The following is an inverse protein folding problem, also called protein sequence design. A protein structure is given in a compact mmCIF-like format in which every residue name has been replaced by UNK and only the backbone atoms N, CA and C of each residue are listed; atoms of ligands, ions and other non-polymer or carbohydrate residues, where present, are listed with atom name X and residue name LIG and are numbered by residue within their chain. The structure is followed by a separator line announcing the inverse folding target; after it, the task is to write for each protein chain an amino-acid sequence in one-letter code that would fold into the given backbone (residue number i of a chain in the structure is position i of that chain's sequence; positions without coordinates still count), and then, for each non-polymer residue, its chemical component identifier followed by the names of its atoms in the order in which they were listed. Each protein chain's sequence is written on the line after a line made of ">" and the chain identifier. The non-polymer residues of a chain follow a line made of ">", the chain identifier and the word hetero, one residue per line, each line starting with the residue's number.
data_IF_516667363921
#
_entry.id   IF_516667363921
#
_cell.length_a   1.000
_cell.length_b   1.000
_cell.length_c   1.000
_cell.angle_alpha   90.00
_cell.angle_beta   90.00
_cell.angle_gamma   90.00
#
_symmetry.space_group_name_H-M   'P 1'
#
loop_
_entity.id
_entity.type
_entity.pdbx_description
1 polymer ?
#
# COMPACT_ATOMS: atom_id res chain seq x y z
N UNK A 1 51.37 118.21 162.45
CA UNK A 1 50.56 118.27 163.29
C UNK A 1 49.44 118.99 162.99
N UNK A 2 48.04 118.11 162.87
CA UNK A 2 47.31 118.91 162.43
C UNK A 2 46.21 118.23 163.57
N UNK A 3 45.25 118.38 164.50
CA UNK A 3 44.34 117.48 165.54
C UNK A 3 43.52 116.48 164.84
N UNK A 4 43.30 115.66 163.97
CA UNK A 4 42.36 114.86 163.34
C UNK A 4 41.26 114.26 164.54
N UNK A 5 40.17 114.54 164.15
CA UNK A 5 38.99 113.67 165.32
C UNK A 5 38.44 112.80 164.92
N UNK A 6 38.32 111.65 165.65
CA UNK A 6 37.51 110.66 165.21
C UNK A 6 35.52 111.50 165.43
N UNK A 7 35.54 110.55 164.21
CA UNK A 7 33.71 110.43 164.21
C UNK A 7 33.07 109.98 164.86
N UNK A 8 33.70 108.47 165.53
CA UNK A 8 33.21 107.74 166.25
C UNK A 8 32.84 108.52 167.91
N UNK A 9 33.81 108.64 168.25
CA UNK A 9 33.77 109.58 169.97
C UNK A 9 34.30 110.85 170.04
N UNK A 10 34.47 111.66 169.27
CA UNK A 10 34.55 113.40 168.88
C UNK A 10 35.94 113.44 170.17
N UNK A 11 37.06 112.62 170.33
CA UNK A 11 38.42 113.12 171.26
C UNK A 11 39.30 113.05 170.48
N UNK A 12 40.27 114.16 170.36
CA UNK A 12 41.53 114.59 169.33
C UNK A 12 42.84 113.60 169.96
N UNK A 13 43.25 112.74 169.48
CA UNK A 13 43.90 112.13 169.63
C UNK A 13 45.50 111.95 168.97
N UNK A 14 46.88 112.14 169.21
CA UNK A 14 48.08 112.50 168.59
C UNK A 14 48.57 110.86 167.83
N UNK A 15 48.49 111.11 166.78
CA UNK A 15 48.98 109.67 165.91
C UNK A 15 50.28 109.54 165.54
N UNK A 16 51.07 108.92 166.24
CA UNK A 16 52.54 108.39 165.33
C UNK A 16 52.81 107.91 164.03
N UNK A 17 53.77 108.19 163.48
CA UNK A 17 53.85 108.14 162.29
C UNK A 17 53.65 107.04 161.47
N UNK A 18 54.59 105.57 162.21
CA UNK A 18 54.52 104.70 161.62
C UNK A 18 53.62 103.76 161.21
N UNK A 19 52.49 103.52 162.53
CA UNK A 19 50.63 103.46 162.02
C UNK A 19 50.21 103.75 161.48
N UNK A 20 49.98 105.49 160.90
CA UNK A 20 49.49 105.93 159.59
C UNK A 20 49.97 105.28 158.36
N UNK A 21 51.21 104.69 158.33
CA UNK A 21 51.77 104.20 156.83
C UNK A 21 51.67 102.59 156.55
N UNK A 22 51.15 101.94 157.81
CA UNK A 22 51.02 100.70 158.10
C UNK A 22 49.07 100.39 157.07
N UNK A 23 48.48 101.06 157.82
CA UNK A 23 47.18 101.53 157.34
C UNK A 23 46.78 101.99 155.73
N UNK A 24 48.10 103.05 155.30
CA UNK A 24 47.66 103.12 154.43
C UNK A 24 48.57 102.10 153.23
N UNK A 25 49.44 101.68 153.94
CA UNK A 25 49.73 100.76 152.86
C UNK A 25 48.61 99.70 152.28
N UNK A 26 47.83 98.92 153.81
CA UNK A 26 47.24 98.28 153.70
C UNK A 26 45.70 98.30 152.87
N UNK A 27 45.19 99.83 153.13
CA UNK A 27 44.24 100.34 151.99
C UNK A 27 44.83 100.35 150.81
N UNK A 28 46.16 100.43 150.28
CA UNK A 28 46.54 100.77 148.95
C UNK A 28 46.85 99.49 148.43
N UNK A 29 47.39 98.49 149.08
CA UNK A 29 47.64 97.01 148.69
C UNK A 29 46.28 96.20 148.15
N UNK A 30 45.02 96.44 149.27
CA UNK A 30 43.89 96.06 148.68
C UNK A 30 42.75 97.11 148.06
N UNK A 31 43.26 97.96 147.64
CA UNK A 31 42.43 98.56 146.37
C UNK A 31 43.29 98.54 145.00
N UNK A 32 44.55 97.97 145.69
CA UNK A 32 45.59 97.79 144.10
C UNK A 32 45.05 96.41 143.79
N UNK A 33 44.71 95.29 144.66
CA UNK A 33 44.18 94.11 144.36
C UNK A 33 43.26 94.00 144.18
N UNK A 34 42.00 94.71 144.21
CA UNK A 34 40.60 94.89 143.38
C UNK A 34 40.91 95.96 142.33
N UNK A 35 41.16 96.74 142.08
CA UNK A 35 42.06 97.20 140.85
C UNK A 35 42.79 96.19 139.64
N UNK A 36 43.80 95.36 140.37
CA UNK A 36 44.37 94.34 140.10
C UNK A 36 43.28 93.13 139.15
N UNK A 37 42.80 92.86 140.04
CA UNK A 37 40.96 91.64 139.88
C UNK A 37 40.22 92.54 138.67
N UNK A 38 39.89 93.65 138.90
CA UNK A 38 38.88 94.72 137.81
C UNK A 38 39.84 94.86 136.13
N UNK A 39 40.70 94.79 136.82
CA UNK A 39 41.88 94.90 135.12
C UNK A 39 42.06 93.28 134.96
N UNK A 40 42.29 92.74 135.28
CA UNK A 40 42.15 90.89 135.14
C UNK A 40 41.12 90.48 134.71
N UNK A 41 39.94 90.83 135.25
CA UNK A 41 38.35 90.79 134.60
C UNK A 41 38.18 91.18 133.26
N UNK A 42 38.74 92.75 133.34
CA UNK A 42 38.35 93.35 131.90
C UNK A 42 38.93 92.58 131.11
N UNK A 43 40.17 92.41 131.07
CA UNK A 43 41.27 91.41 130.34
C UNK A 43 40.88 90.07 129.90
N UNK A 44 40.05 89.31 130.47
CA UNK A 44 39.87 88.21 130.28
C UNK A 44 38.58 88.32 129.53
N UNK A 45 37.59 89.10 129.98
CA UNK A 45 36.22 89.91 129.08
C UNK A 45 36.47 89.91 127.33
N UNK A 46 37.74 91.06 127.46
CA UNK A 46 38.18 91.57 126.20
C UNK A 46 39.00 90.33 125.40
N UNK A 47 39.29 89.34 126.05
CA UNK A 47 39.94 88.15 125.71
C UNK A 47 39.06 87.26 124.81
N UNK A 48 37.79 86.94 125.36
CA UNK A 48 37.01 86.05 125.81
C UNK A 48 36.08 86.91 124.21
N UNK A 49 35.83 88.03 124.02
CA UNK A 49 35.22 88.92 122.62
C UNK A 49 36.05 89.06 121.82
N UNK A 50 37.45 89.06 121.76
CA UNK A 50 38.27 89.14 120.68
C UNK A 50 38.59 87.65 120.05
N UNK A 51 38.09 86.57 121.25
CA UNK A 51 37.98 84.88 120.27
C UNK A 51 36.36 84.99 119.63
N UNK A 52 35.40 85.54 120.28
CA UNK A 52 34.06 85.38 119.42
C UNK A 52 34.27 86.44 118.70
N UNK A 53 34.79 87.21 118.20
CA UNK A 53 34.93 88.03 116.90
C UNK A 53 36.02 87.34 115.59
N UNK A 54 36.93 86.68 116.34
CA UNK A 54 37.76 85.88 115.50
C UNK A 54 36.82 84.19 115.18
N UNK A 55 36.21 83.93 116.35
CA UNK A 55 35.04 83.09 115.94
C UNK A 55 34.46 83.13 114.71
N UNK A 56 33.64 84.60 114.72
CA UNK A 56 32.91 84.82 113.94
C UNK A 56 33.14 85.42 112.50
N UNK A 57 34.62 85.76 112.51
CA UNK A 57 35.21 86.47 111.26
C UNK A 57 35.56 84.86 110.63
N UNK A 58 35.86 83.81 111.45
CA UNK A 58 36.22 82.44 110.72
C UNK A 58 34.63 81.75 110.08
N UNK A 59 33.69 81.66 110.79
CA UNK A 59 32.45 81.11 110.28
C UNK A 59 32.06 82.13 108.90
N UNK A 60 31.62 83.62 109.16
CA UNK A 60 31.73 84.16 107.94
C UNK A 60 32.53 83.65 106.91
N UNK A 61 33.77 84.06 106.96
CA UNK A 61 35.13 83.48 105.78
C UNK A 61 34.06 82.16 105.26
N UNK A 62 34.16 81.12 106.24
CA UNK A 62 33.79 79.75 106.18
C UNK A 62 32.29 79.24 105.10
N UNK A 63 31.42 80.57 105.57
CA UNK A 63 30.01 80.84 105.15
C UNK A 63 30.01 81.61 103.83
N UNK A 64 30.93 82.37 103.37
CA UNK A 64 31.37 82.81 102.18
C UNK A 64 31.86 81.47 101.43
N UNK A 65 33.07 81.27 101.68
CA UNK A 65 33.51 80.07 100.46
C UNK A 65 32.68 78.49 100.35
N UNK A 66 31.92 78.09 101.60
CA UNK A 66 30.67 77.61 101.39
C UNK A 66 29.67 78.12 100.14
N UNK A 67 29.29 79.12 100.29
CA UNK A 67 28.02 79.78 99.38
C UNK A 67 29.38 79.75 98.04
N UNK A 68 30.26 80.04 97.26
CA UNK A 68 30.91 79.73 96.79
C UNK A 68 31.22 78.30 96.20
N UNK A 69 31.30 77.57 97.25
CA UNK A 69 31.32 76.30 96.42
C UNK A 69 30.16 75.39 96.05
N UNK A 70 28.95 76.10 97.00
CA UNK A 70 27.38 75.54 96.02
C UNK A 70 27.09 75.78 94.57
N UNK A 71 27.69 77.79 94.76
CA UNK A 71 27.23 78.13 93.35
C UNK A 71 28.21 77.51 92.35
N UNK A 72 29.28 77.35 92.77
CA UNK A 72 30.33 76.35 91.69
C UNK A 72 29.58 75.25 91.25
N UNK A 73 29.20 74.39 92.23
CA UNK A 73 28.71 72.99 92.18
C UNK A 73 27.22 73.29 91.54
N UNK A 74 26.30 74.02 91.59
CA UNK A 74 25.31 74.42 91.16
C UNK A 74 25.20 74.54 89.20
N UNK A 75 26.52 75.89 89.33
CA UNK A 75 26.73 75.70 87.54
C UNK A 75 27.23 74.68 86.88
N UNK A 76 28.40 74.03 87.48
CA UNK A 76 28.90 72.21 87.24
C UNK A 76 27.42 71.71 87.18
N UNK A 77 26.42 71.17 87.57
CA UNK A 77 25.58 70.41 87.95
C UNK A 77 24.18 71.25 86.42
N UNK A 78 24.17 72.28 86.49
CA UNK A 78 23.42 73.10 85.08
C UNK A 78 24.34 72.55 84.02
N UNK A 79 24.87 72.91 84.02
CA UNK A 79 26.05 72.53 82.71
C UNK A 79 25.99 71.10 82.45
N UNK A 80 26.30 69.95 83.69
CA UNK A 80 26.64 68.50 82.88
C UNK A 80 24.83 68.14 82.19
N UNK A 81 23.98 68.65 83.54
CA UNK A 81 22.15 68.62 83.03
C UNK A 81 22.37 69.13 81.18
N UNK A 82 22.65 70.42 80.85
CA UNK A 82 22.65 70.38 79.50
C UNK A 82 23.44 70.06 78.66
N UNK A 83 24.42 69.32 79.02
CA UNK A 83 25.00 68.42 78.19
C UNK A 83 24.76 66.94 78.04
N UNK A 84 23.94 66.87 79.39
CA UNK A 84 22.90 65.45 78.80
C UNK A 84 22.16 65.16 78.28
N UNK A 85 21.30 66.36 78.36
CA UNK A 85 19.96 66.84 77.77
C UNK A 85 20.41 67.29 76.06
N UNK A 86 21.24 67.18 75.91
CA UNK A 86 21.92 68.06 74.20
C UNK A 86 22.20 66.86 73.84
N UNK A 87 23.09 65.63 74.52
CA UNK A 87 23.66 64.41 73.89
C UNK A 87 22.86 63.60 73.83
N UNK A 88 21.90 62.94 74.74
CA UNK A 88 20.18 62.55 74.77
C UNK A 88 19.24 62.69 73.32
N UNK A 89 19.47 64.47 73.45
CA UNK A 89 18.28 65.06 72.04
C UNK A 89 19.03 64.32 70.80
N UNK A 90 20.65 64.90 70.45
CA UNK A 90 21.30 63.98 69.50
C UNK A 90 20.76 62.49 69.34
N UNK A 91 21.10 61.68 70.43
CA UNK A 91 20.98 60.83 69.76
C UNK A 91 19.67 59.80 69.48
N UNK A 92 18.47 60.59 69.85
CA UNK A 92 16.88 60.60 70.24
C UNK A 92 16.75 60.78 68.30
N UNK A 93 17.25 61.76 68.35
CA UNK A 93 17.46 62.29 66.82
C UNK A 93 18.06 61.25 65.71
N UNK A 94 19.30 61.22 66.32
CA UNK A 94 19.96 59.90 65.04
C UNK A 94 19.02 58.48 65.55
N UNK A 95 18.47 57.72 66.22
CA UNK A 95 17.85 56.50 66.42
C UNK A 95 16.70 56.90 65.71
N UNK A 96 16.04 58.21 65.89
CA UNK A 96 14.44 58.48 65.25
C UNK A 96 14.67 58.24 63.13
N UNK A 97 16.06 59.03 63.12
CA UNK A 97 16.52 59.26 61.48
C UNK A 97 17.18 57.62 60.86
N UNK A 98 17.75 56.49 61.82
CA UNK A 98 17.99 55.50 61.62
C UNK A 98 16.64 54.49 61.41
N UNK A 99 15.67 54.88 62.40
CA UNK A 99 14.50 53.75 62.19
C UNK A 99 13.69 54.56 60.96
N UNK A 100 13.50 55.94 60.97
CA UNK A 100 13.20 55.53 59.36
C UNK A 100 13.68 55.31 58.09
N UNK A 101 15.14 55.24 58.18
CA UNK A 101 15.94 54.94 56.73
C UNK A 101 15.77 53.18 56.88
N UNK A 102 15.53 52.57 58.03
CA UNK A 102 15.29 50.96 58.38
C UNK A 102 13.98 50.68 57.69
N UNK A 103 13.18 51.53 58.25
CA UNK A 103 11.60 51.43 57.56
C UNK A 103 11.51 51.54 56.01
N UNK A 104 11.90 52.06 55.52
CA UNK A 104 11.73 52.83 54.12
C UNK A 104 12.75 51.69 53.44
N UNK A 105 14.12 51.10 54.20
CA UNK A 105 14.78 50.06 53.31
C UNK A 105 13.78 49.18 53.39
N UNK A 106 13.12 48.29 54.18
CA UNK A 106 12.63 47.24 54.57
C UNK A 106 11.30 47.72 53.71
N UNK A 107 10.83 48.53 53.71
CA UNK A 107 9.76 49.07 52.70
C UNK A 107 9.67 48.86 51.15
N UNK A 108 10.71 49.08 50.78
CA UNK A 108 11.43 49.01 49.06
C UNK A 108 11.68 47.61 49.29
N UNK A 109 12.54 46.98 50.39
CA UNK A 109 12.79 45.48 49.88
C UNK A 109 11.04 44.49 49.45
N UNK A 110 10.01 44.61 50.74
CA UNK A 110 8.79 44.45 50.47
C UNK A 110 8.37 44.50 49.18
N UNK A 111 8.44 45.83 48.87
CA UNK A 111 7.69 46.21 47.32
C UNK A 111 8.45 45.50 46.19
N UNK A 112 9.71 45.69 46.42
CA UNK A 112 10.53 44.60 45.07
C UNK A 112 10.26 43.45 45.44
N UNK A 113 10.39 42.79 46.55
CA UNK A 113 10.03 41.06 46.25
C UNK A 113 8.52 41.15 45.92
N UNK A 114 7.45 41.63 46.20
CA UNK A 114 6.09 41.87 45.77
C UNK A 114 6.02 41.88 44.08
N UNK A 115 6.39 43.09 43.24
CA UNK A 115 7.10 43.28 42.05
C UNK A 115 7.51 41.94 41.16
N UNK A 116 8.65 41.35 42.40
CA UNK A 116 8.88 40.56 41.32
C UNK A 116 8.05 39.20 41.58
N UNK A 117 7.64 38.80 42.80
CA UNK A 117 6.47 37.37 42.98
C UNK A 117 5.34 37.66 42.07
N UNK A 118 4.42 39.05 41.51
CA UNK A 118 3.81 39.30 41.01
C UNK A 118 3.81 38.82 39.30
N UNK A 119 5.12 39.62 39.18
CA UNK A 119 5.65 39.39 37.25
C UNK A 119 5.38 37.63 37.63
N UNK A 120 6.05 36.88 38.08
CA UNK A 120 6.52 35.25 38.45
C UNK A 120 4.90 34.80 38.32
N UNK A 121 4.09 35.56 39.09
CA UNK A 121 2.47 34.72 39.15
C UNK A 121 1.96 35.54 38.11
N UNK A 122 2.00 35.97 37.47
CA UNK A 122 1.39 36.51 35.90
C UNK A 122 1.94 35.22 34.97
N UNK A 123 3.85 35.48 34.63
CA UNK A 123 3.77 34.55 33.91
C UNK A 123 3.08 32.89 34.05
N UNK A 124 3.44 32.75 35.82
CA UNK A 124 2.99 30.97 35.64
C UNK A 124 0.86 31.25 35.45
N UNK A 125 0.36 32.02 35.57
CA UNK A 125 -0.97 31.90 35.36
C UNK A 125 -1.07 32.08 33.75
N UNK A 126 -0.41 32.97 33.05
CA UNK A 126 -0.31 33.07 31.66
C UNK A 126 -0.03 31.51 30.71
N UNK A 127 1.28 30.86 31.32
CA UNK A 127 1.78 29.67 31.13
C UNK A 127 0.72 28.76 31.42
N UNK A 128 0.23 28.59 32.73
CA UNK A 128 -1.17 27.61 33.03
C UNK A 128 -2.04 27.73 31.76
N UNK A 129 -2.75 29.01 31.63
CA UNK A 129 -3.51 28.94 30.44
C UNK A 129 -3.39 28.53 29.06
N UNK A 130 -2.34 29.15 28.64
CA UNK A 130 -1.67 28.42 27.73
C UNK A 130 -1.87 26.72 27.48
N UNK A 131 -1.17 26.06 28.65
CA UNK A 131 -1.48 24.62 28.90
C UNK A 131 -2.47 24.28 28.89
N UNK A 132 -2.99 24.88 29.04
CA UNK A 132 -4.99 24.36 29.40
C UNK A 132 -5.53 24.51 28.21
N UNK A 133 -5.32 25.40 27.39
CA UNK A 133 -6.26 25.61 25.59
C UNK A 133 -5.29 23.99 25.12
N UNK A 134 -3.70 24.32 24.80
CA UNK A 134 -3.26 23.34 24.45
C UNK A 134 -4.17 21.99 24.50
N UNK A 135 -4.31 21.81 25.54
CA UNK A 135 -3.93 20.45 26.35
C UNK A 135 -5.79 20.14 25.51
N UNK A 136 -6.73 21.29 25.64
CA UNK A 136 -8.00 21.01 25.49
C UNK A 136 -8.22 21.06 23.54
N UNK A 137 -7.56 21.56 22.67
CA UNK A 137 -7.07 21.60 21.87
C UNK A 137 -6.89 20.26 21.59
N UNK A 138 -5.90 19.75 21.84
CA UNK A 138 -5.41 17.96 21.68
C UNK A 138 -6.22 17.19 21.89
N UNK A 139 -7.55 17.31 23.22
CA UNK A 139 -8.28 16.19 23.25
C UNK A 139 -8.89 16.64 22.14
N UNK A 140 -9.72 17.71 21.45
CA UNK A 140 -10.65 17.81 20.74
C UNK A 140 -10.09 17.60 19.11
N UNK A 141 -8.65 17.67 18.83
CA UNK A 141 -8.48 16.75 17.70
C UNK A 141 -8.00 15.47 17.68
N UNK A 142 -8.18 14.87 18.91
CA UNK A 142 -8.11 13.38 19.30
C UNK A 142 -9.30 12.63 19.20
N UNK A 143 -10.91 13.03 19.78
CA UNK A 143 -12.14 13.42 19.39
C UNK A 143 -12.12 13.24 18.21
N UNK A 144 -11.77 14.50 17.63
CA UNK A 144 -12.50 14.46 16.54
C UNK A 144 -11.76 12.99 14.77
N UNK A 145 -10.47 13.10 15.55
CA UNK A 145 -9.66 11.99 14.44
C UNK A 145 -10.45 10.63 14.84
N UNK A 146 -10.78 10.45 16.12
CA UNK A 146 -11.11 9.04 16.60
C UNK A 146 -12.95 9.20 15.64
N UNK A 147 -13.50 9.52 15.88
CA UNK A 147 -14.86 9.94 14.98
C UNK A 147 -14.99 10.05 13.45
N UNK A 148 -13.63 10.44 13.06
CA UNK A 148 -13.54 10.60 11.45
C UNK A 148 -13.50 9.04 11.00
N UNK A 149 -12.45 8.07 11.89
CA UNK A 149 -11.61 6.80 11.38
C UNK A 149 -13.00 5.86 12.01
N UNK A 150 -13.76 6.00 13.08
CA UNK A 150 -15.26 5.03 13.31
C UNK A 150 -15.79 5.43 12.03
N UNK A 151 -16.35 6.73 11.63
CA UNK A 151 -17.41 7.21 10.77
C UNK A 151 -16.62 6.27 9.23
N UNK A 152 -15.58 6.71 8.85
CA UNK A 152 -14.67 5.90 7.92
C UNK A 152 -14.70 4.11 7.49
N UNK A 153 -14.54 3.54 9.28
CA UNK A 153 -14.64 2.29 8.91
C UNK A 153 -16.13 1.88 8.73
N UNK A 154 -17.08 2.38 9.57
CA UNK A 154 -18.60 1.96 9.28
C UNK A 154 -18.71 2.39 7.83
N UNK A 155 -18.33 3.41 7.14
CA UNK A 155 -18.76 3.56 5.56
C UNK A 155 -18.28 2.09 4.97
N UNK A 156 -16.83 1.88 5.24
CA UNK A 156 -16.63 1.03 4.87
C UNK A 156 -17.04 -0.74 4.99
N UNK A 157 -17.22 -0.99 5.81
CA UNK A 157 -17.96 -1.64 6.44
C UNK A 157 -19.11 -2.13 5.41
N UNK A 158 -19.89 -1.14 6.09
CA UNK A 158 -21.83 -0.90 5.44
C UNK A 158 -21.28 -1.80 4.00
N UNK A 159 -20.01 -1.28 2.87
CA UNK A 159 -19.86 -1.15 1.71
C UNK A 159 -19.42 -2.85 1.73
N UNK A 160 -18.29 -3.30 2.29
CA UNK A 160 -18.07 -4.78 2.41
C UNK A 160 -19.27 -5.50 2.63
N UNK A 161 -20.05 -5.31 3.47
CA UNK A 161 -22.16 -5.96 3.25
C UNK A 161 -22.55 -5.61 1.92
N UNK A 162 -22.87 -4.51 1.34
CA UNK A 162 -23.30 -4.86 0.37
C UNK A 162 -22.85 -5.55 -0.51
N UNK A 163 -21.70 -5.58 -1.00
CA UNK A 163 -20.75 -6.43 -1.75
C UNK A 163 -20.51 -7.28 -1.32
N UNK A 164 -20.34 -8.34 -0.50
CA UNK A 164 -20.97 -9.65 0.04
C UNK A 164 -22.37 -9.89 -0.90
N UNK A 165 -23.75 -9.08 -0.27
CA UNK A 165 -24.82 -9.44 -0.47
C UNK A 165 -25.13 -9.70 -2.27
N UNK A 166 -24.24 -8.48 -2.76
CA UNK A 166 -24.10 -8.51 -4.25
C UNK A 166 -23.74 -9.67 -4.77
N UNK A 167 -22.85 -10.09 -4.36
CA UNK A 167 -21.79 -11.39 -4.66
C UNK A 167 -22.62 -12.84 -4.53
N UNK A 168 -23.35 -12.44 -3.41
CA UNK A 168 -24.41 -13.77 -2.94
C UNK A 168 -25.42 -13.71 -3.87
N UNK A 169 -26.17 -12.61 -3.56
CA UNK A 169 -27.10 -12.80 -5.08
C UNK A 169 -27.05 -13.01 -6.51
N UNK A 170 -25.63 -12.74 -6.79
CA UNK A 170 -25.47 -13.21 -8.62
C UNK A 170 -25.34 -14.31 -8.42
N UNK A 171 -24.65 -15.33 -7.55
CA UNK A 171 -23.79 -16.41 -7.13
C UNK A 171 -25.06 -17.40 -6.97
N UNK A 172 -26.22 -16.89 -6.08
CA UNK A 172 -27.36 -18.02 -5.57
C UNK A 172 -28.41 -18.04 -6.93
N UNK A 173 -28.32 -16.94 -8.28
CA UNK A 173 -28.88 -16.68 -8.94
C UNK A 173 -28.34 -18.06 -9.97
N UNK A 174 -27.26 -18.46 -10.59
CA UNK A 174 -26.37 -18.94 -10.97
C UNK A 174 -26.10 -20.45 -10.11
N UNK A 175 -26.88 -20.57 -8.57
CA UNK A 175 -27.03 -21.56 -8.46
C UNK A 175 -28.24 -22.09 -8.37
N UNK A 176 -29.35 -21.37 -9.04
CA UNK A 176 -30.52 -22.07 -9.20
C UNK A 176 -31.15 -22.74 -10.36
N UNK A 177 -30.40 -22.08 -11.75
CA UNK A 177 -30.56 -22.47 -12.76
C UNK A 177 -28.65 -23.32 -12.65
N UNK A 178 -29.27 -24.85 -13.99
CA UNK A 178 -28.30 -25.54 -14.16
C UNK A 178 -27.54 -24.92 -14.90
N UNK A 179 -25.92 -24.85 -15.39
CA UNK A 179 -24.85 -24.17 -15.53
C UNK A 179 -25.31 -24.09 -17.09
N UNK A 180 -25.73 -24.82 -17.57
CA UNK A 180 -26.27 -25.67 -19.13
C UNK A 180 -27.60 -24.43 -19.56
N UNK A 181 -28.52 -24.65 -18.78
CA UNK A 181 -29.48 -23.76 -18.96
C UNK A 181 -29.13 -21.89 -18.71
N UNK A 182 -27.93 -21.80 -18.10
CA UNK A 182 -28.08 -20.42 -18.01
C UNK A 182 -27.05 -19.79 -19.73
N UNK A 183 -26.15 -20.47 -19.81
CA UNK A 183 -25.47 -20.83 -20.93
C UNK A 183 -26.05 -20.76 -21.97
N UNK A 184 -26.93 -21.53 -22.30
CA UNK A 184 -28.55 -21.79 -23.32
C UNK A 184 -29.35 -20.71 -23.94
N UNK A 185 -29.63 -19.98 -22.09
CA UNK A 185 -30.68 -18.60 -22.46
C UNK A 185 -29.52 -17.51 -22.54
N UNK A 186 -28.11 -17.65 -22.61
CA UNK A 186 -27.53 -16.30 -22.71
C UNK A 186 -26.86 -16.14 -24.41
N UNK A 187 -27.30 -17.55 -24.92
CA UNK A 187 -26.85 -17.47 -26.52
C UNK A 187 -27.85 -17.28 -27.02
N UNK A 188 -28.99 -17.79 -26.63
CA UNK A 188 -30.30 -17.48 -26.88
C UNK A 188 -31.33 -16.09 -27.45
N UNK A 189 -30.68 -15.36 -25.87
CA UNK A 189 -30.91 -14.14 -26.00
C UNK A 189 -29.80 -13.45 -27.43
N UNK A 190 -28.66 -13.26 -27.78
CA UNK A 190 -27.80 -13.04 -28.59
C UNK A 190 -27.79 -13.33 -29.73
N UNK A 191 -28.35 -14.76 -30.34
CA UNK A 191 -28.84 -15.49 -31.56
C UNK A 191 -29.50 -14.53 -32.40
N UNK A 192 -30.23 -13.52 -32.39
CA UNK A 192 -30.56 -12.65 -32.86
C UNK A 192 -30.03 -12.17 -33.68
N UNK A 193 -29.47 -11.10 -32.95
CA UNK A 193 -28.69 -10.09 -33.39
C UNK A 193 -26.61 -10.17 -33.28
N UNK A 194 -26.27 -11.51 -32.99
CA UNK A 194 -25.03 -12.19 -33.28
C UNK A 194 -24.77 -12.94 -33.97
N UNK A 195 -25.76 -14.24 -34.06
CA UNK A 195 -25.59 -15.58 -34.25
C UNK A 195 -26.30 -16.03 -34.89
N UNK A 196 -26.44 -15.22 -36.24
CA UNK A 196 -27.72 -15.42 -36.82
C UNK A 196 -27.38 -16.81 -37.68
N UNK A 197 -26.84 -17.64 -38.24
CA UNK A 197 -26.02 -18.49 -39.07
C UNK A 197 -25.44 -19.70 -38.22
N UNK A 198 -26.05 -19.48 -37.03
CA UNK A 198 -25.08 -20.17 -35.54
C UNK A 198 -26.15 -21.55 -35.31
N UNK A 199 -25.50 -22.88 -35.58
CA UNK A 199 -26.30 -24.07 -34.45
C UNK A 199 -25.60 -23.53 -33.36
N UNK A 200 -26.34 -23.90 -32.09
CA UNK A 200 -26.19 -24.28 -30.83
C UNK A 200 -27.07 -25.42 -29.94
N UNK A 201 -26.38 -26.60 -29.90
CA UNK A 201 -27.27 -27.73 -29.90
C UNK A 201 -26.77 -28.69 -28.48
N UNK A 202 -27.63 -29.11 -27.83
CA UNK A 202 -27.22 -29.90 -27.01
C UNK A 202 -26.67 -31.68 -28.06
N UNK A 203 -25.77 -32.16 -27.17
CA UNK A 203 -25.01 -33.26 -27.95
C UNK A 203 -25.46 -34.73 -28.05
N UNK A 204 -26.55 -34.79 -28.24
CA UNK A 204 -27.48 -36.19 -28.21
C UNK A 204 -27.02 -37.57 -29.09
N UNK A 205 -25.77 -37.26 -29.74
CA UNK A 205 -25.26 -38.50 -30.75
C UNK A 205 -24.70 -39.68 -30.15
N UNK A 206 -25.20 -39.98 -29.35
CA UNK A 206 -24.81 -41.06 -28.14
C UNK A 206 -24.10 -42.44 -29.00
N UNK A 207 -23.73 -42.60 -29.97
CA UNK A 207 -23.46 -43.79 -31.04
C UNK A 207 -22.31 -44.44 -31.01
N UNK A 208 -21.13 -43.28 -29.85
CA UNK A 208 -19.97 -44.11 -29.88
C UNK A 208 -19.23 -44.25 -28.52
N UNK A 209 -20.43 -43.95 -27.64
CA UNK A 209 -20.06 -43.57 -26.27
C UNK A 209 -19.38 -42.15 -25.52
N UNK A 210 -19.29 -41.69 -26.44
CA UNK A 210 -18.61 -40.33 -26.11
C UNK A 210 -19.98 -38.95 -26.50
N UNK A 211 -20.32 -38.58 -25.28
CA UNK A 211 -21.05 -37.42 -24.93
C UNK A 211 -20.40 -35.93 -24.56
N UNK A 212 -20.30 -34.99 -25.31
CA UNK A 212 -20.16 -33.70 -24.88
C UNK A 212 -21.86 -33.20 -24.31
N UNK A 213 -21.57 -31.73 -23.73
CA UNK A 213 -22.73 -30.91 -23.43
C UNK A 213 -23.37 -30.65 -24.64
N UNK A 214 -22.90 -29.46 -25.37
CA UNK A 214 -23.13 -28.74 -26.33
C UNK A 214 -22.28 -28.73 -27.72
N UNK A 215 -22.46 -28.37 -28.71
CA UNK A 215 -22.01 -27.97 -30.12
C UNK A 215 -22.77 -26.61 -30.64
N UNK A 216 -21.41 -26.07 -30.62
CA UNK A 216 -21.18 -24.87 -31.25
C UNK A 216 -20.89 -24.92 -32.92
N UNK A 217 -21.97 -24.97 -33.92
CA UNK A 217 -21.39 -24.91 -35.14
C UNK A 217 -21.97 -23.66 -35.63
N UNK A 218 -20.74 -22.44 -36.83
CA UNK A 218 -21.53 -21.51 -37.50
C UNK A 218 -21.28 -21.25 -38.65
N UNK A 219 -21.67 -21.39 -40.13
CA UNK A 219 -21.74 -21.16 -41.58
C UNK A 219 -21.53 -20.17 -42.01
N UNK A 220 -21.42 -20.03 -43.04
CA UNK A 220 -21.49 -18.91 -43.97
C UNK A 220 -22.56 -18.87 -44.72
N UNK A 221 -22.56 -17.59 -45.66
CA UNK A 221 -24.07 -17.82 -46.47
C UNK A 221 -23.83 -19.01 -47.97
N UNK A 222 -22.60 -19.30 -48.08
CA UNK A 222 -22.06 -20.35 -48.54
C UNK A 222 -22.45 -21.79 -48.30
N UNK A 223 -22.65 -22.09 -46.41
CA UNK A 223 -22.36 -22.97 -46.50
C UNK A 223 -20.99 -23.96 -46.09
N UNK A 224 -20.04 -23.20 -45.75
CA UNK A 224 -18.99 -23.33 -45.98
C UNK A 224 -19.16 -23.31 -44.27
N UNK A 225 -18.34 -24.28 -43.32
CA UNK A 225 -18.35 -24.04 -41.75
C UNK A 225 -16.65 -22.98 -41.42
N UNK A 226 -17.37 -21.94 -40.74
CA UNK A 226 -16.61 -20.74 -40.43
C UNK A 226 -15.75 -21.45 -39.11
N UNK A 227 -16.42 -22.05 -37.63
CA UNK A 227 -16.04 -22.64 -36.45
C UNK A 227 -16.41 -23.69 -36.15
N UNK A 228 -16.16 -24.47 -35.22
CA UNK A 228 -17.11 -25.75 -34.69
C UNK A 228 -16.30 -25.45 -33.50
N UNK A 229 -17.28 -25.24 -32.06
CA UNK A 229 -16.78 -25.27 -30.70
C UNK A 229 -17.52 -26.73 -30.01
N UNK A 230 -16.64 -27.43 -28.97
CA UNK A 230 -17.30 -28.81 -28.71
C UNK A 230 -17.33 -27.68 -26.88
N UNK A 231 -18.72 -27.90 -26.17
CA UNK A 231 -18.81 -27.63 -25.10
C UNK A 231 -19.17 -28.54 -23.96
N UNK A 232 -17.86 -28.41 -22.69
CA UNK A 232 -18.46 -28.96 -21.35
C UNK A 232 -18.62 -27.56 -20.53
N UNK A 233 -19.73 -28.24 -19.72
CA UNK A 233 -19.96 -27.46 -18.52
C UNK A 233 -20.09 -28.34 -17.73
N UNK A 234 -19.51 -27.44 -16.33
CA UNK A 234 -19.28 -27.98 -15.26
C UNK A 234 -19.80 -27.64 -13.37
N UNK A 235 -20.73 -27.75 -12.90
CA UNK A 235 -20.93 -27.26 -11.99
C UNK A 235 -20.93 -27.41 -10.52
N UNK A 236 -20.44 -26.74 -9.62
CA UNK A 236 -20.05 -27.42 -8.35
C UNK A 236 -21.05 -28.13 -7.77
N UNK A 237 -22.10 -27.81 -7.79
CA UNK A 237 -23.44 -28.50 -7.63
C UNK A 237 -23.76 -29.79 -7.55
N UNK A 238 -23.47 -30.46 -8.50
CA UNK A 238 -23.81 -31.92 -9.58
C UNK A 238 -23.05 -33.06 -8.71
N UNK A 239 -21.83 -32.38 -7.93
CA UNK A 239 -21.17 -34.43 -8.12
C UNK A 239 -21.07 -34.53 -6.38
N UNK A 240 -21.07 -35.88 -6.71
CA UNK A 240 -20.82 -36.64 -5.47
C UNK A 240 -19.16 -36.23 -4.41
N UNK A 241 -19.43 -37.23 -2.84
CA UNK A 241 -18.75 -36.67 -2.11
C UNK A 241 -17.15 -36.26 -2.42
N UNK A 242 -16.45 -36.48 -3.84
CA UNK A 242 -15.06 -36.35 -4.06
C UNK A 242 -15.94 -34.90 -4.78
N UNK A 243 -14.53 -33.89 -4.26
CA UNK A 243 -14.75 -32.59 -5.67
C UNK A 243 -13.80 -33.49 -7.07
N UNK A 244 -14.10 -32.80 -7.79
CA UNK A 244 -13.03 -33.13 -8.85
C UNK A 244 -12.78 -31.37 -9.66
N UNK A 245 -11.51 -32.00 -9.97
CA UNK A 245 -10.46 -30.91 -10.68
C UNK A 245 -11.29 -30.46 -12.26
N UNK A 246 -10.87 -29.26 -12.73
CA UNK A 246 -10.91 -29.22 -14.18
C UNK A 246 -9.70 -29.97 -15.19
N UNK A 247 -9.07 -30.32 -14.56
CA UNK A 247 -8.09 -31.38 -15.26
C UNK A 247 -8.69 -32.75 -15.58
N UNK A 248 -9.51 -33.38 -14.52
CA UNK A 248 -10.27 -34.47 -15.13
C UNK A 248 -10.79 -34.42 -16.24
N UNK A 249 -11.72 -33.38 -16.77
CA UNK A 249 -12.41 -33.45 -18.06
C UNK A 249 -11.75 -33.14 -19.07
N UNK A 250 -10.36 -32.71 -18.77
CA UNK A 250 -9.73 -32.13 -20.10
C UNK A 250 -10.08 -33.23 -21.28
N UNK A 251 -9.41 -34.77 -20.73
CA UNK A 251 -9.04 -35.34 -22.23
C UNK A 251 -10.15 -36.15 -22.84
N UNK A 252 -11.53 -36.34 -21.67
CA UNK A 252 -13.01 -36.68 -22.23
C UNK A 252 -13.42 -35.73 -23.47
N UNK A 253 -12.95 -34.48 -23.26
CA UNK A 253 -13.34 -33.17 -24.43
C UNK A 253 -12.95 -32.89 -25.08
N UNK A 254 -11.47 -33.44 -24.93
CA UNK A 254 -10.48 -33.34 -26.24
C UNK A 254 -11.09 -35.11 -27.30
N UNK A 255 -11.65 -36.37 -26.59
CA UNK A 255 -11.86 -37.68 -27.18
C UNK A 255 -13.35 -36.85 -28.25
N UNK A 256 -13.96 -35.92 -26.98
CA UNK A 256 -15.31 -35.65 -27.89
C UNK A 256 -15.39 -34.45 -29.41
N UNK A 257 -14.24 -33.48 -28.71
CA UNK A 257 -13.88 -32.42 -29.98
C UNK A 257 -13.21 -33.29 -30.82
N UNK A 258 -12.83 -34.50 -31.04
CA UNK A 258 -12.09 -35.30 -32.11
C UNK A 258 -12.91 -35.68 -32.59
N UNK A 259 -14.00 -36.50 -32.06
CA UNK A 259 -15.09 -37.86 -32.41
C UNK A 259 -16.11 -36.60 -33.25
N UNK A 260 -16.49 -35.60 -32.77
CA UNK A 260 -17.41 -34.68 -33.68
C UNK A 260 -16.96 -33.55 -34.92
N UNK A 261 -15.56 -34.11 -34.55
CA UNK A 261 -15.08 -33.32 -35.88
C UNK A 261 -14.88 -31.62 -35.65
N UNK A 262 -14.73 -31.04 -34.38
CA UNK A 262 -14.78 -29.76 -33.80
C UNK A 262 -13.47 -29.08 -33.78
N UNK A 263 -13.19 -27.38 -34.03
CA UNK A 263 -11.87 -26.84 -34.51
C UNK A 263 -11.48 -26.68 -32.98
N UNK A 264 -12.20 -26.35 -32.52
CA UNK A 264 -12.01 -25.64 -30.53
C UNK A 264 -12.94 -26.62 -29.08
N UNK A 265 -12.45 -26.91 -28.67
CA UNK A 265 -12.74 -27.51 -27.14
C UNK A 265 -12.79 -26.03 -26.14
N UNK A 266 -14.16 -26.25 -24.97
CA UNK A 266 -14.05 -25.33 -24.16
C UNK A 266 -14.61 -25.78 -22.98
N UNK A 267 -14.44 -25.77 -21.75
CA UNK A 267 -14.78 -26.10 -20.59
C UNK A 267 -15.09 -24.76 -20.08
N UNK A 268 -16.79 -24.93 -19.36
CA UNK A 268 -17.41 -23.82 -18.90
C UNK A 268 -17.18 -24.28 -17.19
N UNK A 269 -16.96 -23.82 -16.84
CA UNK A 269 -16.84 -24.33 -15.33
C UNK A 269 -16.64 -23.56 -14.20
N UNK A 270 -17.74 -24.27 -13.03
CA UNK A 270 -17.48 -23.48 -11.62
C UNK A 270 -16.99 -24.22 -10.87
N UNK A 271 -16.06 -25.28 -10.87
CA UNK A 271 -15.43 -25.96 -10.55
C UNK A 271 -13.74 -25.27 -9.63
N UNK A 272 -13.67 -25.35 -8.83
CA UNK A 272 -12.28 -24.90 -7.89
C UNK A 272 -12.03 -23.09 -8.28
N UNK A 273 -13.53 -22.86 -7.56
CA UNK A 273 -13.15 -21.26 -7.60
C UNK A 273 -12.47 -20.72 -6.63
N UNK A 274 -11.58 -21.14 -5.57
CA UNK A 274 -10.62 -20.62 -4.92
C UNK A 274 -9.41 -21.10 -6.10
N UNK A 275 -9.33 -21.35 -7.17
CA UNK A 275 -8.03 -21.74 -7.67
C UNK A 275 -7.59 -20.69 -8.60
N UNK A 276 -6.29 -20.20 -8.04
CA UNK A 276 -5.58 -19.10 -8.55
C UNK A 276 -5.63 -18.65 -10.22
N UNK A 277 -5.33 -19.63 -10.93
CA UNK A 277 -5.48 -20.08 -12.64
C UNK A 277 -6.51 -19.63 -12.86
N UNK A 278 -7.13 -20.66 -12.44
CA UNK A 278 -8.79 -20.42 -12.88
C UNK A 278 -9.76 -19.44 -13.12
N UNK A 279 -8.99 -18.83 -11.73
CA UNK A 279 -10.00 -17.57 -11.33
C UNK A 279 -9.86 -16.24 -11.95
N UNK A 280 -8.55 -16.49 -13.69
CA UNK A 280 -7.97 -15.10 -13.93
C UNK A 280 -9.30 -15.02 -15.43
N UNK A 281 -10.28 -16.38 -15.47
CA UNK A 281 -10.89 -16.01 -16.14
C UNK A 281 -11.37 -17.16 -17.73
N UNK A 282 -10.06 -16.66 -18.40
CA UNK A 282 -10.04 -17.63 -19.16
C UNK A 282 -8.70 -18.09 -19.16
N UNK A 283 -8.59 -19.55 -19.75
CA UNK A 283 -6.96 -20.25 -19.49
C UNK A 283 -7.10 -21.19 -20.50
N UNK A 284 -6.22 -20.72 -21.32
CA UNK A 284 -5.31 -21.27 -22.29
C UNK A 284 -4.98 -23.06 -22.22
N UNK A 285 -5.17 -24.19 -22.03
CA UNK A 285 -4.70 -24.92 -22.01
C UNK A 285 -4.03 -25.88 -23.85
N UNK A 286 -3.91 -25.05 -24.66
CA UNK A 286 -3.24 -25.51 -25.60
C UNK A 286 -1.78 -26.02 -25.71
N UNK A 287 -1.27 -25.90 -24.63
CA UNK A 287 -0.13 -26.67 -24.37
C UNK A 287 -0.19 -27.97 -24.29
N UNK A 288 -1.23 -28.47 -23.48
CA UNK A 288 -1.48 -30.11 -23.04
C UNK A 288 -2.83 -30.93 -24.04
N UNK A 289 -3.88 -29.93 -24.46
CA UNK A 289 -4.66 -30.19 -25.55
C UNK A 289 -5.05 -29.49 -26.29
N UNK A 290 -4.66 -29.88 -28.06
CA UNK A 290 -4.80 -28.33 -29.19
C UNK A 290 -5.81 -27.80 -28.76
N UNK A 291 -5.75 -26.29 -28.96
CA UNK A 291 -7.05 -25.58 -29.19
C UNK A 291 -8.29 -25.67 -27.99
N UNK A 292 -7.62 -25.94 -26.82
CA UNK A 292 -8.39 -26.04 -25.66
C UNK A 292 -8.49 -24.56 -24.69
N UNK A 293 -9.96 -24.13 -24.13
CA UNK A 293 -9.66 -23.27 -23.43
C UNK A 293 -10.37 -23.96 -22.05
N UNK A 294 -10.29 -23.05 -21.27
CA UNK A 294 -11.44 -23.31 -19.81
C UNK A 294 -11.71 -22.03 -19.04
N UNK A 295 -12.99 -21.48 -19.03
CA UNK A 295 -13.19 -20.38 -18.93
C UNK A 295 -14.51 -20.21 -17.82
N UNK A 296 -14.65 -19.60 -17.21
CA UNK A 296 -15.39 -18.85 -15.98
C UNK A 296 -17.29 -18.89 -17.17
N UNK A 297 -18.08 -19.31 -16.21
CA UNK A 297 -19.60 -18.92 -17.25
C UNK A 297 -19.73 -17.24 -17.70
N UNK A 298 -19.24 -16.73 -17.18
CA UNK A 298 -19.06 -14.70 -17.96
C UNK A 298 -18.29 -14.77 -19.19
N UNK A 299 -17.68 -15.70 -19.33
CA UNK A 299 -16.58 -15.48 -20.15
C UNK A 299 -17.17 -16.21 -21.40
N UNK A 300 -18.09 -17.39 -21.27
CA UNK A 300 -18.82 -18.05 -22.19
C UNK A 300 -18.78 -17.39 -23.80
N UNK A 301 -19.78 -16.29 -23.88
CA UNK A 301 -20.15 -15.32 -24.83
C UNK A 301 -19.31 -14.75 -25.29
N UNK A 302 -18.22 -14.36 -24.55
CA UNK A 302 -16.78 -13.62 -25.04
C UNK A 302 -15.98 -14.55 -25.92
N UNK A 303 -15.64 -15.55 -25.12
CA UNK A 303 -14.87 -16.99 -25.82
C UNK A 303 -15.47 -17.12 -27.13
N UNK A 304 -16.79 -17.11 -27.11
CA UNK A 304 -17.10 -18.02 -28.47
C UNK A 304 -16.95 -16.53 -29.50
N UNK A 305 -17.33 -15.36 -29.79
CA UNK A 305 -17.05 -14.23 -30.09
C UNK A 305 -15.74 -13.97 -30.97
N UNK A 306 -15.05 -14.29 -29.80
CA UNK A 306 -13.43 -13.93 -29.88
C UNK A 306 -12.67 -15.17 -30.76
N UNK A 307 -12.98 -16.73 -30.18
CA UNK A 307 -13.02 -17.44 -31.34
C UNK A 307 -13.25 -17.68 -33.49
N UNK A 308 -14.91 -16.94 -32.94
CA UNK A 308 -15.52 -16.39 -34.38
C UNK A 308 -14.88 -15.84 -34.84
N UNK A 309 -13.94 -14.63 -34.12
CA UNK A 309 -14.14 -13.64 -35.02
C UNK A 309 -12.39 -13.90 -35.69
N UNK A 310 -11.65 -14.60 -35.19
CA UNK A 310 -10.30 -14.99 -35.88
C UNK A 310 -10.46 -16.09 -36.56
N UNK A 311 -11.61 -17.14 -36.65
CA UNK A 311 -12.11 -18.02 -37.70
C UNK A 311 -12.45 -16.46 -38.95
N UNK A 312 -12.90 -16.09 -38.70
CA UNK A 312 -13.41 -15.57 -39.94
C UNK A 312 -12.43 -14.30 -40.40
N UNK A 313 -11.10 -14.00 -40.04
CA UNK A 313 -10.17 -13.36 -40.88
C UNK A 313 -9.92 -14.69 -41.37
N UNK A 314 -9.34 -15.74 -40.74
CA UNK A 314 -8.82 -16.88 -41.52
C UNK A 314 -9.77 -17.89 -43.11
N UNK A 315 -10.85 -17.52 -43.07
CA UNK A 315 -11.99 -17.78 -44.04
C UNK A 315 -11.54 -17.29 -45.05
N UNK A 316 -10.85 -16.32 -45.29
CA UNK A 316 -9.96 -15.74 -46.99
C UNK A 316 -9.38 -16.76 -47.66
N UNK A 317 -8.08 -17.08 -46.32
CA UNK A 317 -7.36 -17.88 -46.44
C UNK A 317 -8.23 -19.35 -46.73
N UNK A 318 -9.20 -19.92 -46.20
CA UNK A 318 -9.90 -21.51 -46.21
C UNK A 318 -10.59 -21.22 -47.58
N UNK A 319 -10.90 -20.21 -48.02
CA UNK A 319 -11.55 -20.26 -49.48
C UNK A 319 -10.70 -20.28 -50.54
N UNK A 320 -10.06 -19.77 -50.17
CA UNK A 320 -8.68 -19.40 -51.57
C UNK A 320 -8.13 -21.00 -51.67
N UNK A 321 -7.61 -21.20 -50.45
CA UNK A 321 -7.38 -22.95 -50.74
C UNK A 321 -8.14 -24.13 -51.09
N UNK A 322 -9.66 -23.38 -51.07
CA UNK A 322 -10.80 -24.45 -51.35
C UNK A 322 -10.92 -24.31 -52.79
N UNK A 323 -10.48 -23.16 -53.27
CA UNK A 323 -10.62 -22.92 -54.85
C UNK A 323 -9.21 -23.43 -55.44
N UNK A 324 -8.02 -23.69 -55.09
CA UNK A 324 -7.04 -23.89 -55.41
C UNK A 324 -6.77 -25.43 -55.28
N UNK A 325 -7.68 -25.92 -54.12
CA UNK A 325 -8.17 -27.52 -54.31
C UNK A 325 -9.09 -27.56 -55.33
N UNK A 326 -10.51 -27.13 -55.76
CA UNK A 326 -11.18 -27.23 -56.25
C UNK A 326 -10.19 -27.06 -58.04
N UNK A 327 -9.52 -26.31 -58.28
CA UNK A 327 -8.67 -26.26 -59.63
C UNK A 327 -7.86 -27.66 -59.76
N UNK A 328 -7.03 -27.49 -58.65
CA UNK A 328 -6.21 -28.78 -58.93
C UNK A 328 -6.68 -30.19 -58.95
N UNK A 329 -8.29 -30.68 -58.04
CA UNK A 329 -8.96 -31.69 -59.07
C UNK A 329 -9.23 -31.79 -59.97
N UNK A 330 -9.77 -30.22 -60.94
CA UNK A 330 -10.30 -30.94 -62.40
C UNK A 330 -8.72 -30.90 -63.47
N UNK A 331 -7.83 -30.40 -62.64
CA UNK A 331 -6.04 -30.26 -63.54
C UNK A 331 -6.04 -32.35 -63.72
N UNK A 332 -5.92 -32.61 -62.17
CA UNK A 332 -5.89 -34.27 -61.79
C UNK A 332 -7.09 -35.24 -62.67
N UNK A 333 -8.39 -34.35 -62.75
CA UNK A 333 -9.11 -35.18 -63.88
C UNK A 333 -9.15 -35.28 -65.11
N UNK A 334 -8.55 -34.37 -65.60
CA UNK A 334 -8.20 -33.87 -66.80
C UNK A 334 -6.75 -34.80 -67.38
N UNK A 335 -5.91 -34.97 -66.20
CA UNK A 335 -4.75 -35.66 -66.69
C UNK A 335 -5.21 -37.03 -66.38
N UNK A 336 -5.94 -37.52 -65.65
CA UNK A 336 -6.89 -39.33 -65.67
C UNK A 336 -7.37 -39.28 -67.35
N UNK A 337 -8.47 -38.43 -67.17
CA UNK A 337 -8.95 -38.72 -68.60
C UNK A 337 -8.61 -38.69 -70.14
N UNK A 338 -7.26 -37.78 -69.92
CA UNK A 338 -5.97 -38.03 -70.83
C UNK A 338 -5.52 -39.01 -71.00
N UNK A 339 -5.04 -40.04 -69.62
CA UNK A 339 -4.34 -40.86 -69.78
C UNK A 339 -5.02 -42.19 -70.30
N UNK A 340 -6.57 -41.90 -69.92
CA UNK A 340 -7.54 -43.11 -70.28
C UNK A 340 -7.37 -42.99 -71.88
N UNK A 341 -7.85 -42.06 -72.11
CA UNK A 341 -8.04 -41.76 -73.64
C UNK A 341 -6.38 -42.16 -74.79
N UNK A 342 -5.51 -41.63 -74.25
CA UNK A 342 -3.72 -42.42 -74.60
C UNK A 342 -4.11 -43.59 -74.61
N UNK A 343 -4.43 -44.39 -73.33
CA UNK A 343 -4.38 -45.91 -73.44
C UNK A 343 -5.60 -46.67 -73.84
N UNK A 344 -6.79 -46.19 -74.39
CA UNK A 344 -7.97 -46.30 -74.88
C UNK A 344 -7.31 -46.01 -76.69
N UNK A 345 -7.01 -45.80 -76.71
CA UNK A 345 -6.96 -45.19 -78.51
C UNK A 345 -5.32 -45.69 -78.69
N UNK A 346 -4.33 -46.12 -77.68
CA UNK A 346 -2.95 -46.81 -78.44
C UNK A 346 -3.76 -48.51 -78.10
N UNK A 347 -4.20 -49.05 -77.20
CA UNK A 347 -5.24 -50.33 -77.40
C UNK A 347 -5.73 -50.44 -79.16
N UNK A 348 -6.90 -49.37 -79.38
CA UNK A 348 -7.52 -49.52 -80.29
C UNK A 348 -6.71 -49.45 -81.61
N UNK A 349 -5.68 -48.53 -81.63
CA UNK A 349 -4.63 -48.80 -82.81
C UNK A 349 -4.15 -49.79 -83.20
N UNK A 350 -3.10 -50.35 -81.92
CA UNK A 350 -2.66 -51.78 -81.85
C UNK A 350 -3.58 -52.75 -82.39
N UNK A 351 -5.20 -52.74 -81.95
CA UNK A 351 -6.16 -53.86 -82.73
C UNK A 351 -6.75 -53.62 -83.88
N UNK A 352 -6.15 -52.50 -84.52
CA UNK A 352 -6.59 -52.07 -86.05
C UNK A 352 -5.88 -52.78 -86.35
N UNK A 353 -4.46 -52.37 -86.24
CA UNK A 353 -2.88 -52.43 -86.89
C UNK A 353 -2.76 -54.14 -86.71
N UNK A 354 -2.87 -54.75 -85.73
CA UNK A 354 -2.62 -56.32 -85.88
C UNK A 354 -3.89 -56.74 -86.99
N UNK A 355 -5.01 -56.43 -86.91
CA UNK A 355 -5.99 -57.06 -87.66
C UNK A 355 -5.96 -56.40 -89.76
N UNK A 356 -5.08 -55.62 -89.38
CA UNK A 356 -4.91 -55.10 -91.04
C UNK A 356 -3.62 -55.81 -91.43
N UNK A 357 -2.84 -56.42 -90.28
CA UNK A 357 -1.31 -57.14 -91.14
C UNK A 357 -2.00 -58.48 -90.87
N UNK A 358 -3.41 -59.16 -90.07
CA UNK A 358 -3.63 -60.30 -90.56
C UNK A 358 -4.57 -60.04 -91.86
N UNK A 359 -5.28 -59.22 -92.32
CA UNK A 359 -6.04 -59.09 -93.39
C UNK A 359 -5.02 -59.20 -94.42
N UNK A 360 -4.09 -58.61 -93.96
CA UNK A 360 -2.70 -58.49 -95.35
C UNK A 360 -2.21 -60.02 -95.39
N UNK A 361 -2.11 -60.70 -94.47
CA UNK A 361 -1.43 -62.27 -94.74
C UNK A 361 -2.44 -63.12 -95.09
N UNK A 362 -3.98 -62.88 -94.80
CA UNK A 362 -4.65 -63.61 -95.87
C UNK A 362 -4.92 -63.13 -97.06
N UNK A 363 -4.61 -62.15 -97.45
CA UNK A 363 -4.39 -61.52 -98.88
C UNK A 363 -3.24 -62.32 -99.72
N UNK A 364 -2.00 -62.20 -99.10
CA UNK A 364 -1.12 -62.98 -99.85
C UNK A 364 -1.21 -64.51 -100.12
N UNK A 365 -1.98 -65.07 -98.49
CA UNK A 365 -2.64 -66.48 -98.23
C UNK A 365 -3.28 -66.64 -99.74
N UNK A 366 -3.86 -65.73 -100.63
CA UNK A 366 -5.50 -65.66 -101.57
C UNK A 366 -4.53 -65.81 -102.72
N UNK A 367 -3.50 -64.91 -102.50
CA UNK A 367 -2.44 -64.56 -103.84
C UNK A 367 -1.73 -66.05 -104.27
N UNK A 368 -1.29 -67.07 -102.80
CA UNK A 368 -0.39 -67.89 -103.31
C UNK A 368 -1.43 -68.86 -103.88
N UNK A 369 -2.26 -69.02 -102.82
CA UNK A 369 -3.93 -69.92 -103.45
C UNK A 369 -3.90 -69.77 -105.24
N UNK A 370 -4.01 -68.52 -105.63
CA UNK A 370 -4.77 -68.41 -107.12
C UNK A 370 -2.76 -68.59 -107.72
N UNK A 371 -1.96 -68.26 -107.52
CA UNK A 371 -0.95 -69.12 -108.40
C UNK A 371 -1.32 -70.38 -108.19
N UNK A 372 -1.20 -71.13 -107.47
CA UNK A 372 -1.49 -72.76 -107.42
C UNK A 372 -2.29 -73.16 -108.44
N UNK A 373 -3.44 -72.64 -108.35
CA UNK A 373 -4.66 -72.70 -109.32
C UNK A 373 -4.29 -72.34 -110.40
N UNK A 374 -3.34 -72.05 -111.25
CA UNK A 374 -2.85 -71.30 -112.07
C UNK A 374 -2.00 -72.15 -112.78
N UNK A 375 -1.19 -72.21 -111.81
CA UNK A 375 0.32 -73.62 -112.23
C UNK A 375 -0.86 -74.69 -112.62
N UNK A 376 -1.97 -75.40 -111.91
CA UNK A 376 -2.60 -76.15 -112.12
C UNK A 376 -3.38 -76.07 -113.48
N UNK A 377 -3.70 -75.12 -113.34
CA UNK A 377 -4.73 -74.86 -114.91
C UNK A 377 -3.45 -74.65 -116.09
N UNK A 378 -2.07 -74.27 -116.18
CA UNK A 378 -1.41 -74.21 -117.22
C UNK A 378 -1.06 -75.82 -117.32
N UNK A 379 -0.95 -76.90 -116.19
CA UNK A 379 -0.89 -77.99 -116.66
C UNK A 379 -1.67 -78.98 -117.09
N UNK A 380 -2.80 -78.54 -116.66
CA UNK A 380 -3.83 -79.17 -117.24
C UNK A 380 -4.12 -78.89 -118.89
N UNK A 381 -3.45 -77.58 -119.37
CA UNK A 381 -3.69 -77.35 -121.04
C UNK A 381 -2.18 -77.95 -121.40
N UNK A 382 -1.10 -78.08 -120.72
CA UNK A 382 0.02 -78.91 -121.13
C UNK A 382 -0.39 -80.28 -121.32
N UNK A 383 -1.55 -80.91 -120.58
CA UNK A 383 -2.16 -82.43 -120.40
C UNK A 383 -2.81 -82.33 -121.35
N UNK A 384 -3.93 -81.30 -121.91
CA UNK A 384 -4.31 -81.53 -123.13
C UNK A 384 -4.38 -81.16 -124.47
N UNK A 385 -2.41 -80.61 -124.45
CA UNK A 385 -1.64 -80.49 -125.60
C UNK A 385 -1.25 -81.91 -125.49
N UNK A 386 -0.50 -82.35 -124.82
CA UNK A 386 -0.19 -83.76 -124.61
C UNK A 386 -1.24 -84.89 -125.46
N UNK A 387 -2.55 -84.82 -124.98
CA UNK A 387 -3.75 -85.70 -125.32
C UNK A 387 -3.60 -85.18 -126.45
N UNK A 388 -3.99 -83.83 -127.07
CA UNK A 388 -4.05 -83.57 -128.68
C UNK A 388 -3.12 -83.94 -129.37
N UNK A 389 -1.91 -83.80 -128.90
CA UNK A 389 -0.78 -84.58 -129.98
C UNK A 389 -0.91 -86.22 -130.33
N UNK A 390 -1.54 -86.82 -128.76
CA UNK A 390 -1.26 -88.34 -128.86
C UNK A 390 -2.82 -88.52 -129.77
N UNK A 391 -3.71 -87.75 -130.06
CA UNK A 391 -4.58 -87.71 -130.45
C UNK A 391 -4.46 -87.58 -132.42
N UNK A 392 -3.71 -86.61 -132.61
CA UNK A 392 -3.03 -86.55 -133.75
C UNK A 392 -2.06 -87.37 -134.49
N UNK A 393 -1.22 -88.02 -133.43
CA UNK A 393 -0.40 -89.09 -133.65
C UNK A 393 -0.86 -90.92 -133.79
N UNK A 394 -2.17 -90.90 -134.09
CA UNK A 394 -3.40 -92.26 -134.51
C UNK A 394 -3.53 -92.17 -135.90
N UNK A 395 -2.46 -92.30 -136.46
CA UNK A 395 -1.98 -92.29 -138.08
C UNK A 395 -2.57 -94.13 -138.12
N UNK A 396 -3.77 -94.31 -139.27
CA UNK A 396 -4.14 -95.70 -139.66
C UNK A 396 -3.24 -97.14 -139.54
N UNK A 397 -2.47 -96.62 -139.84
CA UNK A 397 -1.26 -97.96 -139.71
C UNK A 397 -0.93 -98.46 -138.55
N UNK A 398 -1.59 -97.62 -137.19
CA UNK A 398 -1.00 -98.62 -135.85
C UNK A 398 -2.91 -98.65 -135.68
N UNK A 399 -3.59 -98.10 -136.20
CA UNK A 399 -5.16 -98.93 -135.96
C UNK A 399 -5.31 -100.34 -136.27
N UNK A 400 -4.89 -100.49 -137.35
CA UNK A 400 -5.06 -101.45 -138.28
C UNK A 400 -3.66 -102.96 -137.39
N UNK A 401 -3.04 -102.78 -137.12
CA UNK A 401 -2.04 -104.12 -136.59
C UNK A 401 -2.58 -105.09 -135.40
N UNK A 402 -3.72 -105.28 -135.81
CA UNK A 402 -4.23 -106.42 -134.68
C UNK A 402 -5.41 -107.08 -135.63
N UNK A 403 -5.74 -106.70 -136.78
CA UNK A 403 -6.98 -106.49 -136.71
C UNK A 403 -6.55 -107.26 -138.79
N UNK A 404 -6.37 -108.32 -139.02
CA UNK A 404 -6.01 -109.12 -140.48
C UNK A 404 -6.92 -108.91 -141.37
N UNK A 405 -8.39 -108.30 -141.19
CA UNK A 405 -9.59 -108.64 -142.37
C UNK A 405 -9.67 -107.05 -142.39
N UNK A 406 -9.31 -105.98 -141.79
CA UNK A 406 -9.42 -104.71 -141.66
C UNK A 406 -7.90 -104.12 -142.52
N UNK A 407 -6.98 -104.48 -141.99
CA UNK A 407 -5.79 -104.30 -142.70
C UNK A 407 -5.68 -104.47 -144.60
N UNK A 408 -6.39 -105.51 -144.62
CA UNK A 408 -7.06 -106.54 -145.92
C UNK A 408 -7.80 -105.28 -146.87
N UNK A 409 -8.97 -105.24 -146.08
CA UNK A 409 -9.73 -104.13 -146.97
C UNK A 409 -9.25 -102.84 -147.11
N UNK A 410 -8.62 -102.28 -146.12
CA UNK A 410 -7.99 -100.72 -146.28
C UNK A 410 -6.81 -100.74 -147.80
N UNK A 411 -6.06 -102.21 -147.46
CA UNK A 411 -5.13 -102.49 -149.01
C UNK A 411 -5.66 -102.66 -149.88
N UNK A 412 -6.88 -103.10 -150.30
CA UNK A 412 -7.65 -103.10 -151.19
C UNK A 412 -8.12 -101.78 -151.54
N UNK A 413 -8.31 -100.92 -151.06
CA UNK A 413 -8.44 -99.33 -150.83
C UNK A 413 -7.01 -98.57 -151.05
N UNK A 414 -5.94 -98.98 -150.92
CA UNK A 414 -5.05 -98.13 -150.88
C UNK A 414 -3.67 -98.64 -151.93
N UNK A 415 -3.76 -100.00 -152.44
CA UNK A 415 -2.83 -100.37 -153.04
C UNK A 415 -3.25 -100.71 -154.43
N UNK A 416 -2.58 -100.24 -155.83
CA UNK A 416 -2.00 -99.39 -155.92
C UNK A 416 0.00 -99.02 -154.57
#
# INVERSE_FOLDING_TARGET
>A
MQDIICPNCQKAFKVDEAGFADILKQVRDHQFDKELHERMHIAEKEKENAIKLAEANITNALQADLAKKEQELAELRASKDRQLADTVAKKESELAAMKSELNAAELKKTLAVTEAVNTVEKERDALKGKLQNKENEKQLLEVSLKEKHENELRMKDEMIERYKDMKLKQSTKMIGESLEQHCETEFNKLRATGFQNAYFEKDNDSRTGSKGDYVYREVDEQGNEIISIMFEMKNEGDETATKHKNEDFLKELDRDRAEKKCEYAVLVTLLEADHELYNVGIVDVSYKFPKMYVVRPQFFIPMITLLRNAALNSLKYKAELALVKSQNVDITHFEDNITAFKEGFAKNYDLASRRFKTAIEEIDKTIDHLKKTKEALQSSENNLRLANNKAEDLTIKRLTRGNPTMATKFAELSRS
#
